data_IF_871041876166
#
_entry.id   IF_871041876166
#
_cell.length_a   1.000
_cell.length_b   1.000
_cell.length_c   1.000
_cell.angle_alpha   90.00
_cell.angle_beta   90.00
_cell.angle_gamma   90.00
#
_symmetry.space_group_name_H-M   'P 1'
#
loop_
_entity.id
_entity.type
_entity.pdbx_description
1 polymer ?
#
# COMPACT_ATOMS: atom_id res chain seq x y z
N UNK A 1 -8.41 -13.96 20.97
CA UNK A 1 -9.70 -13.42 21.03
C UNK A 1 -10.45 -13.77 21.71
N UNK A 2 -11.52 -13.32 22.32
CA UNK A 2 -12.61 -13.74 22.99
C UNK A 2 -13.62 -14.43 22.20
N UNK A 3 -13.95 -14.93 22.48
CA UNK A 3 -15.22 -15.98 21.73
C UNK A 3 -16.53 -15.24 21.68
N UNK A 4 -16.55 -15.48 19.89
CA UNK A 4 -17.51 -14.69 19.40
C UNK A 4 -16.73 -13.57 18.45
N UNK A 5 -15.59 -13.11 18.58
CA UNK A 5 -15.17 -11.93 18.10
C UNK A 5 -14.52 -12.62 16.76
N UNK A 6 -15.28 -12.17 15.55
CA UNK A 6 -14.22 -12.46 13.91
C UNK A 6 -13.91 -10.97 13.52
N UNK A 7 -12.50 -11.44 13.19
CA UNK A 7 -11.72 -10.30 12.57
C UNK A 7 -12.21 -9.37 11.31
N UNK A 8 -12.59 -8.64 11.07
CA UNK A 8 -12.59 -7.65 10.12
C UNK A 8 -11.17 -6.70 9.99
N UNK A 9 -11.29 -6.80 8.36
CA UNK A 9 -10.33 -5.47 7.63
C UNK A 9 -11.15 -4.37 7.26
N UNK A 10 -10.06 -3.46 7.28
CA UNK A 10 -10.96 -2.50 6.38
C UNK A 10 -9.72 -2.42 5.55
N UNK A 11 -9.29 -3.14 4.72
CA UNK A 11 -8.26 -3.36 3.90
C UNK A 11 -7.13 -4.69 4.18
N UNK A 12 -7.05 -5.59 2.89
CA UNK A 12 -6.54 -6.58 2.81
C UNK A 12 -4.71 -6.26 2.19
N UNK A 13 -4.00 -6.37 3.27
CA UNK A 13 -2.58 -5.72 3.13
C UNK A 13 -1.89 -6.77 2.94
N UNK A 14 -1.17 -6.61 1.13
CA UNK A 14 -0.48 -7.90 0.80
C UNK A 14 1.00 -7.32 0.87
N UNK A 15 1.98 -8.77 1.11
CA UNK A 15 3.36 -8.30 1.02
C UNK A 15 4.07 -8.39 -0.45
N UNK A 16 4.27 -7.19 -0.81
CA UNK A 16 5.05 -7.27 -2.52
C UNK A 16 6.18 -7.92 -2.09
N UNK A 17 7.06 -8.59 -3.17
CA UNK A 17 8.25 -8.98 -3.24
C UNK A 17 9.17 -9.42 -4.75
N UNK A 18 9.80 -8.06 -4.63
CA UNK A 18 10.35 -7.62 -6.28
C UNK A 18 11.23 -8.80 -6.65
N UNK A 19 11.69 -9.61 -5.61
CA UNK A 19 12.91 -10.52 -6.03
C UNK A 19 12.13 -11.58 -6.34
N UNK A 20 10.59 -11.83 -6.29
CA UNK A 20 10.23 -13.32 -6.82
C UNK A 20 9.73 -13.00 -8.33
N UNK A 21 9.72 -11.21 -9.04
CA UNK A 21 8.95 -10.70 -10.02
C UNK A 21 10.76 -9.88 -10.97
N UNK A 22 11.60 -10.24 -10.42
CA UNK A 22 12.87 -10.02 -11.70
C UNK A 22 13.52 -8.62 -10.82
N UNK A 23 13.05 -8.45 -10.17
CA UNK A 23 13.22 -6.51 -9.54
C UNK A 23 12.16 -5.40 -10.05
N UNK A 24 10.74 -5.86 -10.16
CA UNK A 24 9.73 -5.07 -10.42
C UNK A 24 9.53 -4.32 -9.40
N UNK A 25 9.54 -3.25 -9.56
CA UNK A 25 9.18 -2.16 -8.38
C UNK A 25 7.71 -2.20 -8.60
N UNK A 26 7.17 -1.83 -7.12
CA UNK A 26 6.05 -2.13 -6.90
C UNK A 26 5.29 -1.05 -7.73
N UNK A 27 5.67 0.47 -7.51
CA UNK A 27 4.80 0.89 -8.62
C UNK A 27 4.60 0.76 -10.11
N UNK A 28 5.46 -0.02 -10.69
CA UNK A 28 5.58 -0.80 -11.93
C UNK A 28 4.43 -1.47 -11.78
N UNK A 29 4.13 -2.27 -11.05
CA UNK A 29 3.41 -3.54 -10.61
C UNK A 29 1.83 -3.34 -10.60
N UNK A 30 1.91 -1.67 -9.67
CA UNK A 30 0.21 -1.30 -9.57
C UNK A 30 0.01 -0.51 -10.71
N UNK A 31 0.61 0.24 -11.32
CA UNK A 31 0.48 0.38 -12.71
C UNK A 31 -0.28 -0.66 -13.86
N UNK A 32 0.32 -1.61 -13.84
CA UNK A 32 -0.08 -2.38 -14.83
C UNK A 32 -1.91 -3.41 -13.91
N UNK A 33 -1.59 -3.41 -12.49
CA UNK A 33 -2.72 -4.20 -12.31
C UNK A 33 -4.15 -2.92 -12.17
N UNK A 34 -3.83 -1.56 -12.19
CA UNK A 34 -4.80 -0.42 -13.01
C UNK A 34 -5.38 -0.24 -14.48
N UNK A 35 -4.31 -1.11 -14.97
CA UNK A 35 -4.33 -1.29 -16.43
C UNK A 35 -5.03 -1.95 -16.99
N UNK A 36 -5.29 -3.16 -16.52
CA UNK A 36 -5.86 -4.54 -16.33
C UNK A 36 -7.95 -3.85 -15.61
N UNK A 37 -7.71 -3.19 -15.19
CA UNK A 37 -9.13 -2.28 -14.73
C UNK A 37 -8.94 -2.89 -12.99
N UNK A 38 -7.66 -3.07 -12.09
CA UNK A 38 -8.29 -3.45 -11.10
C UNK A 38 -7.88 -2.38 -10.25
N UNK A 39 -8.56 -1.13 -10.19
CA UNK A 39 -8.27 0.09 -9.85
C UNK A 39 -8.17 0.31 -8.40
N UNK A 40 -8.90 -0.39 -7.93
CA UNK A 40 -8.92 -0.58 -6.55
C UNK A 40 -7.81 -0.90 -5.80
N UNK A 41 -6.77 -1.64 -6.36
CA UNK A 41 -5.62 -1.90 -5.74
C UNK A 41 -4.85 -0.32 -5.35
N UNK A 42 -4.62 -0.07 -4.28
CA UNK A 42 -3.63 0.89 -4.01
C UNK A 42 -2.36 0.69 -3.70
N UNK A 43 -1.61 1.88 -3.11
CA UNK A 43 -0.36 1.83 -2.54
C UNK A 43 -0.56 2.58 -1.33
N UNK A 44 -0.35 2.40 -0.17
CA UNK A 44 -0.71 2.64 0.94
C UNK A 44 -0.31 4.17 1.06
N UNK A 45 -1.23 5.36 0.45
CA UNK A 45 -0.45 6.63 1.15
C UNK A 45 -1.16 7.03 2.44
N UNK A 46 -1.95 6.44 2.81
CA UNK A 46 -2.11 6.59 4.18
C UNK A 46 -1.49 5.54 5.08
N UNK A 47 -0.38 4.57 4.27
CA UNK A 47 0.69 3.85 5.26
C UNK A 47 1.74 4.34 5.22
N UNK A 48 2.27 5.44 4.02
CA UNK A 48 3.46 5.90 3.67
C UNK A 48 3.66 6.68 5.47
N UNK A 49 5.17 6.74 5.64
CA UNK A 49 6.00 7.29 6.48
C UNK A 49 5.47 8.87 6.36
N UNK A 50 4.93 9.23 7.77
CA UNK A 50 4.12 10.38 7.47
C UNK A 50 5.54 11.12 8.18
N UNK A 51 6.42 11.08 8.71
CA UNK A 51 7.91 11.77 8.76
C UNK A 51 8.37 12.53 7.87
N UNK A 52 7.87 11.91 6.73
CA UNK A 52 8.47 12.23 5.30
C UNK A 52 7.07 13.69 4.56
N UNK A 53 6.51 13.50 5.17
CA UNK A 53 4.98 14.20 4.76
C UNK A 53 4.97 16.14 5.01
N UNK A 54 4.67 17.29 4.43
CA UNK A 54 4.95 18.06 4.64
C UNK A 54 4.30 18.71 6.18
N UNK A 55 3.68 18.36 6.23
CA UNK A 55 2.80 18.25 7.65
C UNK A 55 3.75 17.86 8.78
N UNK A 56 4.29 17.23 8.81
CA UNK A 56 5.22 16.61 9.78
C UNK A 56 6.34 17.88 9.81
N UNK A 57 7.41 17.68 8.52
CA UNK A 57 8.03 18.56 8.37
C UNK A 57 8.16 19.91 8.83
N UNK A 58 6.79 20.42 8.31
CA UNK A 58 6.93 22.20 8.44
C UNK A 58 5.68 22.08 9.49
N UNK A 59 4.95 21.54 10.66
CA UNK A 59 3.80 21.31 11.14
C UNK A 59 3.51 23.33 11.30
N UNK A 60 4.25 24.35 11.83
CA UNK A 60 4.32 25.28 12.00
C UNK A 60 3.30 26.50 11.11
N UNK A 61 3.57 26.01 9.73
CA UNK A 61 2.23 26.47 9.20
C UNK A 61 0.58 26.39 9.63
N UNK A 62 0.48 25.69 9.87
CA UNK A 62 -1.19 25.05 10.67
C UNK A 62 -1.08 25.24 11.67
N UNK A 63 -0.08 24.89 12.73
CA UNK A 63 0.14 25.03 14.51
C UNK A 63 1.42 26.01 14.64
N UNK A 64 1.25 27.54 14.57
CA UNK A 64 2.10 28.14 14.99
C UNK A 64 2.14 27.77 16.19
N UNK A 65 3.44 28.10 16.65
CA UNK A 65 4.21 27.44 18.40
C UNK A 65 3.78 25.84 18.51
N UNK A 66 3.77 24.89 17.67
CA UNK A 66 3.88 24.06 17.99
C UNK A 66 5.51 23.17 18.42
N UNK A 67 5.24 22.32 19.53
CA UNK A 67 6.62 22.51 20.44
C UNK A 67 7.50 21.48 19.36
N UNK A 68 6.83 20.75 18.30
CA UNK A 68 8.01 20.08 17.85
C UNK A 68 8.49 20.42 16.89
N UNK A 69 7.95 21.71 16.00
CA UNK A 69 8.37 22.60 15.05
C UNK A 69 9.99 22.83 14.55
N UNK A 70 10.72 22.33 15.62
CA UNK A 70 12.05 22.25 15.00
C UNK A 70 12.40 20.62 14.81
N UNK A 71 11.86 19.55 15.11
CA UNK A 71 11.40 18.25 14.46
C UNK A 71 12.43 18.38 12.94
N UNK A 72 13.08 17.82 12.48
CA UNK A 72 13.55 18.03 11.12
C UNK A 72 14.17 16.23 10.53
N UNK A 73 12.66 15.64 10.04
CA UNK A 73 13.08 14.23 9.88
C UNK A 73 13.27 13.78 8.28
N UNK A 74 14.54 13.00 8.42
CA UNK A 74 15.02 12.64 7.34
C UNK A 74 14.64 11.24 6.50
N UNK A 75 14.69 10.91 5.51
CA UNK A 75 14.55 9.57 4.50
C UNK A 75 15.83 8.90 5.44
N UNK A 76 15.41 7.72 5.74
CA UNK A 76 16.51 6.56 6.66
C UNK A 76 16.20 7.00 8.35
N UNK A 77 15.67 7.66 8.54
CA UNK A 77 15.04 7.83 10.25
C UNK A 77 14.30 6.55 10.64
N UNK A 78 13.31 5.97 9.90
CA UNK A 78 12.43 4.76 9.98
C UNK A 78 12.58 3.79 9.21
N UNK A 79 13.47 2.77 8.95
CA UNK A 79 13.73 2.41 7.52
C UNK A 79 12.73 1.07 7.60
N UNK A 80 12.19 0.34 8.68
CA UNK A 80 10.96 -0.20 8.88
C UNK A 80 9.83 0.06 8.35
N UNK A 81 9.39 1.27 8.67
CA UNK A 81 8.88 1.73 7.92
C UNK A 81 8.48 2.47 6.38
N UNK A 82 9.43 2.69 5.99
CA UNK A 82 9.77 3.02 4.87
C UNK A 82 10.00 1.75 3.86
N UNK A 83 10.62 0.50 4.57
CA UNK A 83 10.45 -0.54 3.44
C UNK A 83 9.31 -1.34 3.82
N UNK A 84 8.23 -1.46 4.44
CA UNK A 84 6.70 -1.57 4.89
C UNK A 84 5.98 -0.86 3.62
N UNK A 85 6.28 0.45 3.22
CA UNK A 85 5.57 0.94 2.45
C UNK A 85 5.98 0.79 0.80
N UNK A 86 7.27 0.29 0.97
CA UNK A 86 7.99 0.10 -0.54
C UNK A 86 7.49 -1.54 -0.72
N UNK A 87 7.19 -2.14 0.01
CA UNK A 87 7.24 -3.47 -0.50
C UNK A 87 5.44 -3.59 -0.15
N UNK A 88 4.08 -2.65 0.03
CA UNK A 88 3.07 -3.25 0.69
C UNK A 88 2.34 -2.97 -0.77
N UNK A 89 1.68 -3.89 -1.20
CA UNK A 89 -0.03 -3.04 -1.82
C UNK A 89 -1.25 -3.99 -1.00
N UNK A 90 -2.37 -2.54 -0.94
CA UNK A 90 -3.56 -2.97 -0.40
C UNK A 90 -4.82 -3.25 -1.49
N UNK A 91 -5.70 -3.75 -0.89
CA UNK A 91 -6.92 -3.92 -1.60
C UNK A 91 -8.36 -3.56 -0.85
N UNK A 92 -9.03 -3.21 -1.25
CA UNK A 92 -10.50 -3.46 -0.10
C UNK A 92 -10.83 -4.89 0.38
N UNK A 93 -11.80 -4.89 1.27
CA UNK A 93 -12.07 -5.72 1.64
C UNK A 93 -13.37 -6.41 0.77
N UNK A 94 -14.35 -6.61 0.48
CA UNK A 94 -15.75 -6.92 0.38
C UNK A 94 -15.92 -7.93 0.88
N UNK A 95 -17.56 -8.06 1.71
CA UNK A 95 -17.53 -8.43 2.81
C UNK A 95 -18.88 -9.31 1.94
N UNK A 96 -20.07 -9.18 1.24
CA UNK A 96 -20.92 -9.71 0.77
C UNK A 96 -20.63 -10.99 -0.03
N UNK A 97 -21.16 -11.96 0.17
CA UNK A 97 -21.22 -13.16 -0.92
C UNK A 97 -21.38 -12.84 -2.60
N UNK A 98 -22.09 -11.87 -2.69
CA UNK A 98 -22.23 -11.36 -4.30
C UNK A 98 -21.46 -10.36 -4.61
N UNK A 99 -20.30 -10.25 -3.98
CA UNK A 99 -18.94 -9.50 -4.50
C UNK A 99 -18.09 -10.62 -4.37
N UNK A 100 -18.41 -11.91 -4.46
CA UNK A 100 -17.12 -13.01 -4.90
C UNK A 100 -16.74 -12.66 -6.07
N UNK A 101 -17.73 -12.84 -7.21
CA UNK A 101 -17.35 -12.54 -8.81
C UNK A 101 -16.09 -11.29 -9.01
N UNK A 102 -16.29 -10.34 -7.96
CA UNK A 102 -15.37 -9.25 -8.26
C UNK A 102 -14.10 -9.30 -7.58
N UNK A 103 -14.55 -9.91 -7.01
CA UNK A 103 -12.72 -10.70 -5.99
C UNK A 103 -12.05 -11.65 -7.23
N UNK A 104 -12.77 -12.34 -7.53
CA UNK A 104 -12.30 -13.40 -8.58
C UNK A 104 -11.63 -12.37 -9.97
N UNK A 105 -12.22 -11.32 -9.87
CA UNK A 105 -11.57 -10.66 -11.34
C UNK A 105 -10.34 -9.96 -11.15
N UNK A 106 -10.26 -9.48 -9.97
CA UNK A 106 -9.08 -8.57 -8.99
C UNK A 106 -8.09 -10.32 -8.80
N UNK A 107 -8.00 -11.29 -8.39
CA UNK A 107 -6.91 -12.34 -8.65
C UNK A 107 -6.81 -12.62 -9.14
N UNK A 108 -7.40 -12.60 -10.59
CA UNK A 108 -7.29 -12.55 -11.70
C UNK A 108 -6.12 -11.71 -12.67
N UNK A 109 -6.52 -10.73 -12.43
CA UNK A 109 -5.32 -9.45 -12.68
C UNK A 109 -4.62 -9.48 -12.33
N UNK A 110 -4.56 -9.84 -10.79
CA UNK A 110 -3.07 -9.85 -10.12
C UNK A 110 -2.08 -11.09 -10.66
N UNK A 111 -3.33 -12.54 -10.79
CA UNK A 111 -2.28 -13.35 -11.53
C UNK A 111 -1.12 -13.07 -12.86
N UNK A 112 -2.27 -12.27 -13.78
CA UNK A 112 -1.90 -12.41 -15.09
C UNK A 112 -1.15 -11.26 -14.55
N UNK A 113 -0.96 -10.46 -14.47
CA UNK A 113 0.56 -9.08 -14.02
C UNK A 113 1.83 -9.80 -13.02
N UNK A 114 1.50 -10.66 -12.69
CA UNK A 114 2.42 -11.56 -12.38
C UNK A 114 3.17 -12.57 -13.09
N UNK A 115 1.95 -13.00 -13.92
CA UNK A 115 2.94 -14.17 -15.21
C UNK A 115 4.09 -13.43 -16.11
N UNK A 116 3.15 -12.55 -16.44
CA UNK A 116 3.50 -11.33 -17.50
C UNK A 116 4.67 -10.41 -16.79
N UNK A 117 5.04 -10.38 -16.13
CA UNK A 117 5.89 -9.62 -15.35
C UNK A 117 7.26 -9.05 -15.82
N UNK A 118 7.47 -10.22 -16.82
CA UNK A 118 8.65 -10.03 -17.29
C UNK A 118 8.62 -9.11 -18.44
N UNK A 119 7.33 -8.60 -18.92
CA UNK A 119 7.44 -7.92 -20.11
C UNK A 119 7.29 -6.14 -19.37
N UNK A 120 7.12 -6.05 -18.10
CA UNK A 120 7.09 -5.08 -17.32
C UNK A 120 8.43 -4.64 -16.84
N UNK A 121 9.17 -5.43 -16.83
CA UNK A 121 10.82 -5.28 -16.38
C UNK A 121 11.66 -4.18 -17.55
#
# INVERSE_FOLDING_TARGET
MPEGVVPSWYGLTLTYRPQELGGLSVERFHQALVAEGAVEFDRPGSTCPMNQLPLYQSPAMLFPGHPHAHRRYRAGDFPVAEHTHAHTIKLPVWHREQDRPLAEQYIRAAIKVSDHHKELL
#
